data_IF_625922713922
#
_entry.id   IF_625922713922
#
_cell.length_a   1.000
_cell.length_b   1.000
_cell.length_c   1.000
_cell.angle_alpha   90.00
_cell.angle_beta   90.00
_cell.angle_gamma   90.00
#
_symmetry.space_group_name_H-M   'P 1'
#
loop_
_entity.id
_entity.type
_entity.pdbx_description
1 polymer ?
#
# COMPACT_ATOMS: atom_id res chain seq x y z
N UNK A 1 -4.46 5.45 16.17
CA UNK A 1 -5.66 6.35 15.56
C UNK A 1 -5.05 7.76 15.02
N UNK A 2 -4.12 8.55 15.82
CA UNK A 2 -3.51 10.09 14.98
C UNK A 2 -3.21 10.21 13.57
N UNK A 3 -3.08 9.34 12.61
CA UNK A 3 -2.99 9.32 11.49
C UNK A 3 -3.73 9.70 10.25
N UNK A 4 -4.96 9.24 10.66
CA UNK A 4 -6.33 9.66 9.81
C UNK A 4 -6.52 10.76 10.08
N UNK A 5 -5.76 11.81 11.13
CA UNK A 5 -6.46 13.28 10.92
C UNK A 5 -5.90 14.34 9.83
N UNK A 6 -5.01 13.62 8.91
CA UNK A 6 -4.73 14.52 7.55
C UNK A 6 -5.52 14.06 6.50
N UNK A 7 -6.87 12.92 6.27
CA UNK A 7 -7.61 12.60 5.28
C UNK A 7 -7.94 14.51 4.19
N UNK A 8 -7.64 15.09 5.39
CA UNK A 8 -7.74 16.62 4.34
C UNK A 8 -7.15 16.86 3.73
N UNK A 9 -5.51 16.83 4.31
CA UNK A 9 -4.12 17.11 3.45
C UNK A 9 -3.94 15.94 2.44
N UNK A 10 -2.86 16.19 1.67
CA UNK A 10 -2.00 15.82 0.53
C UNK A 10 -0.91 15.61 0.43
N UNK A 11 -0.55 14.61 -0.02
CA UNK A 11 1.29 13.93 0.33
C UNK A 11 2.10 15.67 0.07
N UNK A 12 1.56 16.22 -0.92
CA UNK A 12 2.43 17.24 -1.04
C UNK A 12 2.68 18.42 -0.31
N UNK A 13 1.47 18.36 1.17
CA UNK A 13 1.88 19.18 2.03
C UNK A 13 2.32 18.32 3.75
N UNK A 14 2.62 17.06 2.92
CA UNK A 14 2.74 16.13 4.74
C UNK A 14 4.11 15.25 4.14
N UNK A 15 4.63 15.05 3.73
CA UNK A 15 5.84 14.64 2.90
C UNK A 15 6.97 15.53 2.09
N UNK A 16 7.15 16.53 2.91
CA UNK A 16 7.61 17.69 2.40
C UNK A 16 9.08 17.07 1.86
N UNK A 17 9.87 18.44 1.79
CA UNK A 17 9.47 19.85 0.77
C UNK A 17 8.78 19.02 -0.52
N UNK A 18 8.01 20.19 -0.85
CA UNK A 18 6.49 19.83 -2.10
C UNK A 18 7.49 18.98 -3.45
N UNK A 19 7.29 18.21 -3.92
CA UNK A 19 7.59 17.56 -5.17
C UNK A 19 7.77 18.53 -6.31
N UNK A 20 8.85 18.18 -7.06
CA UNK A 20 9.46 19.58 -8.07
C UNK A 20 8.35 19.05 -9.17
N UNK A 21 7.91 19.51 -10.14
CA UNK A 21 7.17 19.40 -10.84
C UNK A 21 8.45 18.00 -12.20
N UNK A 22 7.09 17.25 -12.64
CA UNK A 22 7.69 16.06 -13.33
C UNK A 22 8.77 16.35 -14.22
N UNK A 23 9.53 15.32 -14.50
CA UNK A 23 11.07 15.63 -15.69
C UNK A 23 10.40 15.73 -16.31
N UNK A 24 10.52 16.51 -17.44
CA UNK A 24 10.40 16.44 -19.29
C UNK A 24 11.76 15.93 -20.10
N UNK A 25 10.96 14.89 -20.78
CA UNK A 25 9.86 14.51 -20.84
C UNK A 25 9.90 13.44 -19.94
N UNK A 26 8.16 12.99 -19.63
CA UNK A 26 8.14 12.21 -18.11
C UNK A 26 7.23 10.94 -18.82
N UNK A 27 7.05 10.17 -18.42
CA UNK A 27 5.85 8.65 -18.65
C UNK A 27 4.98 9.16 -17.81
N UNK A 28 3.41 8.17 -18.30
CA UNK A 28 2.51 8.38 -17.81
C UNK A 28 2.40 8.47 -16.65
N UNK A 29 3.29 7.05 -15.85
CA UNK A 29 3.13 6.55 -14.88
C UNK A 29 3.77 7.61 -13.65
N UNK A 30 4.64 8.36 -13.88
CA UNK A 30 5.81 9.09 -13.26
C UNK A 30 4.45 10.68 -13.24
N UNK A 31 4.03 10.83 -14.15
CA UNK A 31 2.93 11.77 -14.06
C UNK A 31 1.62 11.86 -13.51
N UNK A 32 1.25 10.28 -13.23
CA UNK A 32 -0.28 9.60 -12.36
C UNK A 32 0.34 10.01 -11.20
N UNK A 33 1.75 9.74 -10.44
CA UNK A 33 2.26 9.79 -9.94
C UNK A 33 2.01 11.41 -8.62
N UNK A 34 2.78 11.94 -9.73
CA UNK A 34 3.04 13.63 -9.54
C UNK A 34 1.34 14.19 -9.48
N UNK A 35 0.43 13.64 -10.13
CA UNK A 35 -0.85 13.78 -10.16
C UNK A 35 -1.71 13.43 -8.71
N UNK A 36 -1.49 12.66 -8.36
CA UNK A 36 -1.95 11.73 -6.96
C UNK A 36 -1.35 12.91 -5.52
N UNK A 37 -0.16 12.14 -6.02
CA UNK A 37 0.52 13.63 -4.95
C UNK A 37 -0.53 14.92 -4.15
N UNK A 38 -1.09 15.03 -5.16
CA UNK A 38 -1.85 16.83 -4.84
C UNK A 38 -3.47 16.19 -4.54
N UNK A 39 -3.92 14.80 -4.43
CA UNK A 39 -4.66 14.30 -3.95
C UNK A 39 -4.78 14.24 -2.74
N UNK A 40 -6.10 15.16 -1.87
CA UNK A 40 -5.88 14.86 -0.57
C UNK A 40 -6.33 12.98 -0.15
N UNK A 41 -5.73 12.80 0.74
CA UNK A 41 -5.49 11.63 1.47
C UNK A 41 -7.47 10.90 1.31
N UNK A 42 -7.88 11.73 2.50
CA UNK A 42 -9.02 10.96 2.14
C UNK A 42 -10.15 10.58 0.65
N UNK A 43 -9.67 11.09 -0.19
CA UNK A 43 -10.36 11.08 -1.85
C UNK A 43 -9.15 10.04 -2.15
N UNK A 44 -8.19 9.48 -2.28
CA UNK A 44 -7.39 8.85 -2.68
C UNK A 44 -8.21 7.35 -2.78
N UNK A 45 -8.58 6.61 -4.08
CA UNK A 45 -9.10 5.43 -4.37
C UNK A 45 -8.41 4.44 -3.92
N UNK A 46 -9.15 3.30 -3.95
CA UNK A 46 -7.80 1.79 -3.85
C UNK A 46 -6.67 1.97 -4.83
N UNK A 47 -7.18 2.32 -5.67
CA UNK A 47 -6.46 2.33 -7.55
C UNK A 47 -5.61 2.97 -7.25
N UNK A 48 -5.57 4.42 -6.40
CA UNK A 48 -4.49 5.37 -5.89
C UNK A 48 -3.83 4.37 -5.04
N UNK A 49 -3.94 4.34 -4.16
CA UNK A 49 -3.60 4.01 -2.79
C UNK A 49 -2.58 2.58 -3.33
N UNK A 50 -2.86 1.50 -4.39
CA UNK A 50 -2.24 0.53 -5.05
C UNK A 50 -1.16 1.22 -5.86
N UNK A 51 -1.45 2.06 -6.52
CA UNK A 51 -0.20 2.50 -7.50
C UNK A 51 0.68 3.82 -6.48
N UNK A 52 0.72 4.19 -5.62
CA UNK A 52 1.41 5.02 -4.85
C UNK A 52 2.03 4.18 -3.74
N UNK A 53 1.80 3.19 -3.16
CA UNK A 53 2.44 1.77 -2.53
C UNK A 53 3.87 1.14 -3.40
N UNK A 54 2.62 1.12 -4.87
CA UNK A 54 3.77 0.53 -5.27
C UNK A 54 4.93 1.29 -5.96
N UNK A 55 5.31 2.11 -5.89
CA UNK A 55 5.89 3.58 -6.12
C UNK A 55 6.95 4.00 -5.12
N UNK A 56 6.38 3.09 -3.67
CA UNK A 56 6.81 3.80 -2.54
C UNK A 56 7.11 5.18 -2.80
N UNK A 57 5.60 5.51 -2.93
CA UNK A 57 5.28 6.93 -2.42
C UNK A 57 4.46 7.27 -1.26
N UNK A 58 4.95 8.38 -0.32
CA UNK A 58 4.09 8.68 1.17
C UNK A 58 4.15 7.60 1.69
N UNK A 59 4.38 6.68 1.68
CA UNK A 59 4.09 5.06 2.31
C UNK A 59 4.02 5.34 3.83
N UNK A 60 4.31 6.39 4.67
CA UNK A 60 4.07 6.91 5.92
C UNK A 60 2.50 7.08 5.76
N UNK A 61 1.92 7.38 5.08
CA UNK A 61 0.56 8.45 4.71
C UNK A 61 -0.62 7.15 4.19
N UNK A 62 0.13 6.42 3.18
CA UNK A 62 -1.00 5.90 2.26
C UNK A 62 -0.81 4.31 2.68
N UNK A 63 0.52 3.63 3.54
CA UNK A 63 -0.36 2.27 4.14
C UNK A 63 -1.43 2.08 4.88
N UNK A 64 -1.32 3.84 6.34
CA UNK A 64 -2.93 3.14 6.96
C UNK A 64 -3.85 3.05 6.42
N UNK A 65 -3.96 3.88 4.94
CA UNK A 65 -5.36 4.03 4.17
C UNK A 65 -5.59 2.75 3.84
N UNK A 66 -4.56 2.04 3.23
CA UNK A 66 -4.97 0.64 2.30
C UNK A 66 -4.97 -0.50 3.36
N UNK A 67 -4.76 -0.46 4.61
CA UNK A 67 -4.99 -1.36 5.62
C UNK A 67 -5.89 -1.24 5.84
N UNK A 68 -6.86 -0.10 5.99
CA UNK A 68 -8.30 0.58 6.27
C UNK A 68 -9.10 -0.30 5.50
N UNK A 69 -9.01 0.28 4.23
CA UNK A 69 -9.79 -0.18 3.40
C UNK A 69 -9.36 -1.95 3.17
N UNK A 70 -8.63 -2.49 3.36
CA UNK A 70 -8.54 -4.00 3.66
C UNK A 70 -9.08 -4.67 4.36
N UNK A 71 -9.79 -4.15 5.99
CA UNK A 71 -9.88 -4.71 6.79
C UNK A 71 -11.51 -4.81 6.69
N UNK A 72 -12.11 -4.05 5.93
CA UNK A 72 -13.49 -3.98 5.12
C UNK A 72 -13.57 -4.93 4.06
N UNK A 73 -12.44 -4.85 3.12
CA UNK A 73 -12.55 -6.22 1.96
C UNK A 73 -10.94 -6.73 1.97
N UNK A 74 -10.51 -7.77 2.01
CA UNK A 74 -8.80 -8.17 1.71
C UNK A 74 -8.92 -8.25 0.47
N UNK A 75 -9.87 -8.91 -0.17
CA UNK A 75 -10.03 -9.09 -1.66
C UNK A 75 -10.44 -8.11 -2.67
N UNK A 76 -10.35 -7.13 -1.98
CA UNK A 76 -11.43 -5.81 -3.12
C UNK A 76 -10.61 -5.60 -4.43
N UNK A 77 -10.95 -5.18 -5.49
CA UNK A 77 -10.37 -5.12 -6.57
C UNK A 77 -9.58 -3.30 -6.74
N UNK A 78 -8.67 -3.31 -6.94
CA UNK A 78 -7.64 -1.85 -7.23
C UNK A 78 -7.22 -1.57 -8.55
N UNK A 79 -7.65 -2.19 -8.94
CA UNK A 79 -8.24 -1.81 -10.40
C UNK A 79 -7.25 -3.41 -11.56
N UNK A 80 -6.40 -4.09 -11.25
CA UNK A 80 -6.07 -5.12 -12.13
C UNK A 80 -6.77 -6.79 -11.82
N UNK A 81 -7.13 -6.90 -10.99
CA UNK A 81 -7.50 -7.97 -10.37
C UNK A 81 -8.11 -7.80 -8.53
N UNK A 82 -8.93 -8.95 -8.12
CA UNK A 82 -9.34 -9.45 -6.88
C UNK A 82 -7.48 -9.48 -6.05
N UNK A 83 -7.95 -8.41 -4.73
CA UNK A 83 -7.04 -8.50 -3.84
C UNK A 83 -5.15 -8.05 -4.34
N UNK A 84 -5.31 -7.20 -5.35
CA UNK A 84 -3.95 -6.56 -5.88
C UNK A 84 -3.66 -5.12 -4.87
N UNK A 85 -4.40 -4.64 -4.37
CA UNK A 85 -3.76 -3.65 -3.41
C UNK A 85 -3.44 -4.59 -2.22
N UNK A 86 -3.78 -5.75 -1.98
CA UNK A 86 -3.40 -6.71 -0.40
C UNK A 86 -2.00 -7.01 -1.03
N UNK A 87 -2.05 -7.50 -2.36
CA UNK A 87 -0.21 -7.98 -2.84
C UNK A 87 0.19 -6.76 -2.70
N UNK A 88 0.12 -5.22 -3.38
CA UNK A 88 1.36 -4.08 -3.14
C UNK A 88 1.46 -3.99 -2.11
N UNK A 89 0.50 -4.31 -0.73
CA UNK A 89 1.00 -3.94 0.62
C UNK A 89 1.66 -5.31 0.97
N UNK A 90 1.52 -6.20 0.97
CA UNK A 90 2.57 -7.59 1.23
C UNK A 90 3.85 -7.31 0.63
N UNK A 91 3.46 -6.64 -0.51
CA UNK A 91 5.19 -6.91 -1.39
C UNK A 91 6.07 -5.91 -0.74
N UNK A 92 5.75 -4.42 0.45
CA UNK A 92 6.87 -3.62 1.17
C UNK A 92 7.25 -4.76 2.04
N UNK A 93 8.79 -4.05 1.68
CA UNK A 93 10.02 -4.60 3.28
C UNK A 93 9.62 -4.38 4.30
N UNK A 94 10.01 -5.20 5.33
CA UNK A 94 10.03 -4.92 6.59
C UNK A 94 10.36 -3.78 7.43
N UNK A 95 11.12 -2.72 6.63
CA UNK A 95 11.60 -1.41 6.84
C UNK A 95 10.19 -0.61 6.80
N UNK A 96 9.34 -0.90 6.10
CA UNK A 96 7.84 0.00 5.72
C UNK A 96 7.18 0.00 6.65
N UNK A 97 7.45 -0.95 7.59
CA UNK A 97 6.64 -1.50 8.50
C UNK A 97 7.12 -0.93 9.63
N UNK A 98 8.29 -0.18 9.84
CA UNK A 98 8.92 -0.56 11.50
C UNK A 98 8.10 0.77 12.25
N UNK A 99 7.58 1.59 11.42
CA UNK A 99 6.62 2.54 12.00
C UNK A 99 5.24 2.39 12.78
N UNK A 100 4.93 1.41 12.14
CA UNK A 100 3.42 0.49 11.97
C UNK A 100 3.47 -0.90 12.09
N UNK A 101 4.09 -1.28 13.51
CA UNK A 101 3.79 -2.48 13.71
C UNK A 101 2.47 -3.26 14.38
N UNK A 102 1.88 -2.47 14.58
CA UNK A 102 0.32 -2.88 14.95
C UNK A 102 -0.41 -3.24 13.64
N UNK A 103 -0.41 -2.15 12.63
CA UNK A 103 -0.92 -2.54 10.84
C UNK A 103 -0.11 -3.81 10.60
N UNK A 104 1.38 -4.34 11.06
CA UNK A 104 1.65 -4.86 10.17
C UNK A 104 1.30 -6.55 10.93
N UNK A 105 1.13 -6.53 12.01
CA UNK A 105 0.03 -7.43 12.84
C UNK A 105 -1.33 -7.69 12.30
N UNK A 106 -2.40 -5.86 11.99
CA UNK A 106 -3.33 -6.51 11.31
C UNK A 106 -3.18 -6.75 9.59
N UNK A 107 -2.80 -6.61 9.20
CA UNK A 107 -2.63 -7.62 7.69
C UNK A 107 -2.28 -9.02 7.71
N UNK A 108 -1.39 -9.20 8.42
CA UNK A 108 -0.76 -10.74 9.09
C UNK A 108 -2.45 -11.85 9.20
N UNK A 109 -2.87 -10.83 10.17
CA UNK A 109 -4.32 -11.18 10.87
C UNK A 109 -5.54 -11.63 9.76
N UNK A 110 -5.48 -10.90 8.72
CA UNK A 110 -6.06 -10.62 7.87
C UNK A 110 -5.82 -12.05 6.52
N UNK A 111 -4.54 -11.79 6.37
CA UNK A 111 -4.37 -12.81 5.26
C UNK A 111 -4.54 -14.25 5.82
N UNK A 112 -4.67 -13.91 6.95
CA UNK A 112 -4.17 -15.85 7.89
C UNK A 112 -6.03 -15.84 8.08
N UNK A 113 -7.07 -15.22 8.08
CA UNK A 113 -8.08 -15.80 7.98
C UNK A 113 -9.04 -15.67 6.46
N UNK A 114 -7.78 -14.97 5.95
CA UNK A 114 -8.22 -15.29 3.77
C UNK A 114 -9.01 -16.81 4.09
N UNK A 115 -9.54 -17.25 2.88
CA UNK A 115 -9.93 -18.94 2.77
C UNK A 115 -8.84 -19.20 1.25
N UNK A 116 -8.79 -20.46 1.47
CA UNK A 116 -8.02 -21.33 0.69
C UNK A 116 -8.17 -20.87 -0.78
N UNK A 117 -9.14 -20.45 -1.60
CA UNK A 117 -9.70 -19.95 -2.90
C UNK A 117 -9.26 -18.51 -2.63
N UNK A 118 -8.98 -17.76 -1.90
CA UNK A 118 -8.49 -16.28 -1.78
C UNK A 118 -7.36 -16.45 -1.73
N UNK A 119 -6.89 -16.88 -1.26
CA UNK A 119 -5.03 -17.24 -0.99
C UNK A 119 -4.55 -18.06 -2.49
N UNK A 120 -5.41 -18.78 -2.95
CA UNK A 120 -4.71 -19.11 -4.09
C UNK A 120 -4.55 -18.51 -5.27
N UNK A 121 -6.18 -17.88 -5.44
CA UNK A 121 -5.31 -16.81 -6.25
C UNK A 121 -4.55 -15.12 -6.40
N UNK A 122 -4.89 -14.99 -4.95
CA UNK A 122 -3.61 -14.45 -4.36
C UNK A 122 -2.11 -14.89 -4.86
N UNK A 123 -1.48 -15.91 -4.72
CA UNK A 123 -0.89 -16.47 -4.66
C UNK A 123 -0.75 -16.54 -6.79
N UNK A 124 -1.86 -16.63 -7.41
CA UNK A 124 -1.49 -16.72 -8.76
C UNK A 124 -1.09 -15.62 -9.51
N UNK A 125 -1.45 -14.20 -9.04
CA UNK A 125 -1.17 -12.91 -9.29
C UNK A 125 0.52 -12.31 -8.83
N UNK A 126 0.79 -13.32 -7.90
CA UNK A 126 2.02 -12.85 -6.90
C UNK A 126 3.03 -12.79 -7.98
N UNK A 127 3.99 -11.80 -8.29
CA UNK A 127 5.35 -11.69 -9.09
C UNK A 127 6.30 -12.69 -8.68
N UNK A 128 6.56 -13.29 -9.77
CA UNK A 128 7.71 -14.73 -10.03
C UNK A 128 8.34 -14.51 -9.11
N UNK A 129 8.80 -15.63 -8.41
CA UNK A 129 9.51 -15.61 -7.29
C UNK A 129 9.33 -14.90 -5.96
N UNK A 130 8.39 -14.35 -5.76
CA UNK A 130 7.77 -13.38 -4.46
C UNK A 130 7.69 -14.96 -3.64
N UNK A 131 8.56 -14.91 -2.32
CA UNK A 131 8.35 -16.00 -1.58
C UNK A 131 7.30 -15.32 -0.73
N UNK A 132 6.35 -14.62 -0.92
CA UNK A 132 5.62 -14.06 0.10
C UNK A 132 6.13 -13.70 1.25
N UNK A 133 5.32 -12.86 2.10
CA UNK A 133 5.78 -12.85 3.85
C UNK A 133 6.31 -13.52 3.95
N UNK A 134 7.31 -13.77 4.45
CA UNK A 134 7.67 -14.85 4.74
C UNK A 134 7.90 -14.50 6.57
N UNK A 135 6.62 -14.84 6.90
CA UNK A 135 6.41 -14.81 8.42
C UNK A 135 7.21 -15.85 9.49
N UNK A 136 8.56 -15.50 9.24
CA UNK A 136 9.45 -16.26 10.32
C UNK A 136 10.46 -14.99 11.14
N UNK A 137 10.39 -14.60 11.98
CA UNK A 137 11.07 -14.44 13.52
C UNK A 137 12.39 -14.32 12.96
N UNK A 138 12.98 -13.39 13.35
CA UNK A 138 14.60 -13.40 13.53
C UNK A 138 14.65 -13.31 14.85
N UNK A 139 14.60 -14.79 15.72
CA UNK A 139 14.93 -14.96 16.98
C UNK A 139 16.66 -15.39 16.57
N UNK A 140 17.05 -14.07 17.28
CA UNK A 140 18.81 -14.04 16.75
C UNK A 140 19.22 -13.87 18.36
N UNK A 141 19.41 -14.71 18.77
CA UNK A 141 20.47 -14.60 19.93
C UNK A 141 20.04 -14.11 21.49
#
# INVERSE_FOLDING_TARGET
MTRLLHLDRTLDELDGPAWPPPPSPTTALVAKVHALCRVRLGDLTPADLRTLIGQDVGLLYVLPLAVRALVEDPMLDAYFYPGDLLLAVLARPEGAWALFPDLREEVAALVANLSEQDRAELRACAPKGWRGWTGQTGQTG
#
